data_IF_911364370381
#
_entry.id   IF_911364370381
#
_cell.length_a   1.000
_cell.length_b   1.000
_cell.length_c   1.000
_cell.angle_alpha   90.00
_cell.angle_beta   90.00
_cell.angle_gamma   90.00
#
_symmetry.space_group_name_H-M   'P 1'
#
loop_
_entity.id
_entity.type
_entity.pdbx_description
1 polymer ?
#
# COMPACT_ATOMS: atom_id res chain seq x y z
N UNK A 1 -33.57 43.31 0.98
CA UNK A 1 -33.28 42.62 2.32
C UNK A 1 -32.54 43.84 3.15
N UNK A 2 -33.82 44.19 4.35
CA UNK A 2 -33.56 45.14 5.68
C UNK A 2 -32.49 44.44 6.68
N UNK A 3 -31.72 45.37 7.01
CA UNK A 3 -30.66 44.93 8.32
C UNK A 3 -31.46 44.57 9.20
N UNK A 4 -30.88 43.53 9.90
CA UNK A 4 -31.82 43.02 11.03
C UNK A 4 -31.27 44.04 12.41
N UNK A 5 -32.44 44.48 12.84
CA UNK A 5 -32.08 45.72 13.32
C UNK A 5 -31.42 44.67 15.14
N UNK A 6 -31.83 43.68 15.60
CA UNK A 6 -31.60 42.96 17.10
C UNK A 6 -30.28 42.65 17.03
N UNK A 7 -29.62 42.56 15.89
CA UNK A 7 -28.18 41.72 15.57
C UNK A 7 -27.23 42.85 15.54
N UNK A 8 -25.97 43.39 16.54
CA UNK A 8 -25.42 44.25 16.37
C UNK A 8 -24.27 44.39 15.01
N UNK A 9 -23.48 45.36 14.84
CA UNK A 9 -22.87 45.16 13.94
C UNK A 9 -21.16 43.85 14.20
N UNK A 10 -21.12 43.12 13.80
CA UNK A 10 -20.00 42.38 13.91
C UNK A 10 -18.46 42.53 13.92
N UNK A 11 -17.96 43.06 14.23
CA UNK A 11 -16.59 44.01 14.17
C UNK A 11 -15.52 42.31 14.12
N UNK A 12 -14.92 42.75 12.75
CA UNK A 12 -13.59 41.44 12.82
C UNK A 12 -12.40 42.38 12.72
N UNK A 13 -11.88 41.82 14.12
CA UNK A 13 -10.65 42.65 14.55
C UNK A 13 -9.42 42.43 13.48
N UNK A 14 -8.09 43.12 13.15
CA UNK A 14 -7.13 42.68 12.28
C UNK A 14 -6.57 41.51 12.27
N UNK A 15 -6.29 41.34 13.78
CA UNK A 15 -5.96 39.90 13.87
C UNK A 15 -6.61 38.79 13.66
N UNK A 16 -8.16 38.85 14.06
CA UNK A 16 -9.18 37.85 13.44
C UNK A 16 -8.76 37.48 12.12
N UNK A 17 -9.08 38.76 11.43
CA UNK A 17 -8.60 38.44 10.26
C UNK A 17 -7.78 37.54 9.94
N UNK A 18 -6.32 38.55 10.27
CA UNK A 18 -4.99 38.07 9.81
C UNK A 18 -5.20 36.45 10.22
N UNK A 19 -5.55 36.07 11.11
CA UNK A 19 -5.75 34.43 11.34
C UNK A 19 -6.52 33.59 10.59
N UNK A 20 -7.73 33.93 10.18
CA UNK A 20 -8.42 33.56 8.80
C UNK A 20 -7.92 33.46 8.01
N UNK A 21 -6.79 34.41 7.21
CA UNK A 21 -6.15 34.85 6.20
C UNK A 21 -5.27 33.10 6.09
N UNK A 22 -4.69 33.03 7.27
CA UNK A 22 -3.68 32.58 7.35
C UNK A 22 -3.78 30.81 7.28
N UNK A 23 -5.28 30.40 7.45
CA UNK A 23 -5.59 29.47 8.01
C UNK A 23 -6.79 29.12 6.93
N UNK A 24 -6.78 29.95 5.64
CA UNK A 24 -7.76 29.53 4.66
C UNK A 24 -7.35 27.85 4.29
N UNK A 25 -8.61 27.22 3.31
CA UNK A 25 -8.00 25.84 2.98
C UNK A 25 -7.67 26.21 2.07
N UNK A 26 -7.02 25.08 1.26
CA UNK A 26 -6.17 25.56 -0.06
C UNK A 26 -7.42 25.51 -1.17
N UNK A 27 -7.12 26.30 -2.35
CA UNK A 27 -8.24 26.21 -3.34
C UNK A 27 -8.19 25.44 -4.22
N UNK A 28 -9.22 24.95 -4.77
CA UNK A 28 -8.76 23.79 -5.70
C UNK A 28 -7.73 23.88 -6.72
N UNK A 29 -7.23 24.96 -7.34
CA UNK A 29 -6.23 24.95 -8.34
C UNK A 29 -4.92 24.41 -7.41
N UNK A 30 -4.39 25.02 -6.24
CA UNK A 30 -3.73 24.61 -5.42
C UNK A 30 -3.24 23.08 -4.66
N UNK A 31 -5.17 22.58 -4.66
CA UNK A 31 -4.94 20.88 -3.77
C UNK A 31 -4.10 20.14 -5.58
N UNK A 32 -4.89 20.92 -6.53
CA UNK A 32 -4.39 19.90 -8.13
C UNK A 32 -2.62 20.22 -8.24
N UNK A 33 -2.41 21.36 -7.94
CA UNK A 33 -1.31 21.45 -7.92
C UNK A 33 -0.22 20.53 -7.31
N UNK A 34 -0.98 20.35 -5.75
CA UNK A 34 0.07 19.40 -5.03
C UNK A 34 0.42 18.29 -5.34
N UNK A 35 -0.78 17.51 -5.94
CA UNK A 35 -0.74 16.35 -6.71
C UNK A 35 0.67 15.71 -7.89
N UNK A 36 0.13 16.99 -8.40
CA UNK A 36 0.74 17.52 -9.79
C UNK A 36 2.70 16.63 -9.23
N UNK A 37 2.90 16.01 -10.08
CA UNK A 37 4.69 15.29 -9.69
C UNK A 37 4.74 14.26 -8.84
N UNK A 38 3.80 13.89 -8.37
CA UNK A 38 3.72 12.71 -7.47
C UNK A 38 4.00 11.36 -8.13
N UNK A 39 3.80 11.83 -9.48
CA UNK A 39 3.87 10.32 -10.00
C UNK A 39 2.60 9.57 -10.20
N UNK A 40 1.94 10.22 -9.63
CA UNK A 40 -0.02 9.65 -9.83
C UNK A 40 -0.59 9.55 -11.30
N UNK A 41 -1.87 8.24 -11.43
CA UNK A 41 -2.10 8.62 -12.65
C UNK A 41 -3.40 9.56 -12.49
N UNK A 42 -3.19 10.15 -13.90
CA UNK A 42 -5.00 11.55 -13.77
C UNK A 42 -6.02 10.84 -13.28
N UNK A 43 -6.19 9.71 -13.47
CA UNK A 43 -7.44 9.27 -12.37
C UNK A 43 -7.48 9.26 -11.36
N UNK A 44 -6.30 8.83 -10.56
CA UNK A 44 -5.98 8.85 -8.98
C UNK A 44 -5.97 10.41 -8.62
N UNK A 45 -5.47 11.35 -9.26
CA UNK A 45 -5.66 12.51 -8.84
C UNK A 45 -6.91 12.97 -9.00
N UNK A 46 -7.83 12.69 -9.69
CA UNK A 46 -8.79 13.25 -9.71
C UNK A 46 -9.82 12.59 -8.94
N UNK A 47 -9.49 11.16 -8.40
CA UNK A 47 -10.55 10.57 -7.58
C UNK A 47 -9.83 10.89 -6.15
N UNK A 48 -8.85 11.05 -5.75
CA UNK A 48 -8.40 11.90 -4.70
C UNK A 48 -9.12 13.39 -4.23
N UNK A 49 -8.96 13.91 -5.50
CA UNK A 49 -9.65 15.37 -4.98
C UNK A 49 -11.09 15.36 -4.91
N UNK A 50 -11.61 14.26 -5.79
CA UNK A 50 -12.95 14.17 -5.82
C UNK A 50 -13.84 13.45 -4.54
N UNK A 51 -12.58 12.67 -3.48
CA UNK A 51 -13.15 12.40 -2.40
C UNK A 51 -12.74 12.80 -1.52
N UNK A 52 -11.97 14.27 -1.85
CA UNK A 52 -11.66 15.04 -0.50
C UNK A 52 -10.45 14.45 0.52
N UNK A 53 -9.91 13.19 -0.10
CA UNK A 53 -8.98 12.84 0.39
C UNK A 53 -7.49 13.10 0.39
N UNK A 54 -7.24 14.09 -0.93
CA UNK A 54 -5.59 14.58 -0.94
C UNK A 54 -4.62 14.89 0.29
N UNK A 55 -5.42 15.90 1.45
CA UNK A 55 -4.65 16.00 2.66
C UNK A 55 -4.43 14.82 3.43
N UNK A 56 -5.20 13.80 3.34
CA UNK A 56 -4.73 12.37 4.19
C UNK A 56 -3.34 12.07 3.26
N UNK A 57 -3.53 11.58 2.15
CA UNK A 57 -2.19 11.42 0.99
C UNK A 57 -1.52 12.12 1.83
N UNK A 58 -1.26 13.33 1.86
CA UNK A 58 0.07 14.60 2.00
C UNK A 58 0.33 14.37 3.56
N UNK A 59 -0.58 14.28 4.56
CA UNK A 59 -0.55 13.60 5.66
C UNK A 59 0.34 11.72 6.15
N UNK A 60 0.34 11.17 5.03
CA UNK A 60 1.18 9.96 5.38
C UNK A 60 2.48 9.95 4.53
N UNK A 61 2.88 10.74 3.64
CA UNK A 61 3.78 10.96 2.39
C UNK A 61 4.51 11.92 3.14
N UNK A 62 4.48 13.07 3.97
CA UNK A 62 5.08 14.08 4.62
C UNK A 62 5.00 13.64 6.65
N UNK A 63 4.32 12.73 6.72
CA UNK A 63 4.56 11.84 8.51
C UNK A 63 5.31 11.11 8.57
N UNK A 64 5.29 10.26 9.67
CA UNK A 64 6.87 9.85 10.36
C UNK A 64 6.90 8.26 9.46
N UNK A 65 5.93 7.73 8.76
CA UNK A 65 6.05 6.86 7.53
C UNK A 65 6.66 7.10 6.64
N UNK A 66 6.74 8.18 5.90
CA UNK A 66 7.24 8.69 4.28
C UNK A 66 6.32 7.74 3.59
N UNK A 67 5.00 7.07 3.13
CA UNK A 67 4.73 6.53 2.68
C UNK A 67 4.92 6.87 1.05
N UNK A 68 5.10 5.78 0.04
CA UNK A 68 5.43 6.07 -1.18
C UNK A 68 4.51 6.07 -1.37
N UNK A 69 3.89 7.61 -2.60
CA UNK A 69 2.84 8.51 -2.96
C UNK A 69 1.83 7.32 -3.61
N UNK A 70 2.86 6.83 -4.61
CA UNK A 70 1.85 6.01 -5.46
C UNK A 70 0.91 4.45 -4.76
N UNK A 71 1.70 4.05 -3.93
CA UNK A 71 1.37 3.05 -2.49
C UNK A 71 0.54 3.41 -2.14
N UNK A 72 0.41 4.43 -1.40
CA UNK A 72 -0.43 5.41 -0.33
C UNK A 72 -1.92 5.64 -0.96
N UNK A 73 -1.41 6.27 -2.19
CA UNK A 73 -2.82 6.32 -3.21
C UNK A 73 -3.48 5.52 -3.39
N UNK A 74 -3.54 4.23 -3.80
CA UNK A 74 -3.56 3.40 -4.15
C UNK A 74 -4.37 2.68 -3.01
N UNK A 75 -3.74 2.65 -2.31
CA UNK A 75 -4.27 2.02 -0.73
C UNK A 75 -5.58 3.03 -0.12
N UNK A 76 -5.55 3.71 -0.15
CA UNK A 76 -6.56 4.95 0.09
C UNK A 76 -8.05 4.46 -0.76
N UNK A 77 -7.66 4.90 -2.04
CA UNK A 77 -8.76 4.25 -3.31
C UNK A 77 -9.32 3.36 -2.78
N UNK A 78 -8.58 1.74 -2.75
CA UNK A 78 -8.89 0.67 -3.24
C UNK A 78 -10.04 0.42 -1.50
N UNK A 79 -9.15 0.66 -0.23
CA UNK A 79 -9.67 0.29 1.24
C UNK A 79 -10.24 0.74 1.53
N UNK A 80 -11.02 2.68 1.07
CA UNK A 80 -10.94 3.89 2.36
C UNK A 80 -10.52 4.27 3.45
N UNK A 81 -10.92 4.88 3.89
CA UNK A 81 -10.25 5.98 5.06
C UNK A 81 -11.01 5.73 6.26
N UNK A 82 -11.52 4.69 6.76
CA UNK A 82 -12.00 4.22 7.97
C UNK A 82 -10.92 4.33 9.13
N UNK A 83 -9.94 3.56 8.46
CA UNK A 83 -8.88 3.30 9.75
C UNK A 83 -7.62 4.03 8.83
N UNK A 84 -7.00 4.89 8.82
CA UNK A 84 -5.84 5.22 8.31
C UNK A 84 -4.78 5.37 8.44
N UNK A 85 -5.07 5.29 10.35
CA UNK A 85 -3.27 4.90 10.53
C UNK A 85 -3.10 3.38 10.60
N UNK A 86 -4.06 2.61 10.23
CA UNK A 86 -4.07 0.89 10.56
C UNK A 86 -3.74 0.71 8.48
N UNK A 87 -4.32 1.60 7.75
CA UNK A 87 -3.65 1.06 6.68
C UNK A 87 -2.47 1.90 5.75
N UNK A 88 -2.46 3.13 7.07
CA UNK A 88 -0.68 3.94 6.34
C UNK A 88 0.41 2.48 7.01
N UNK A 89 0.02 1.76 8.32
CA UNK A 89 0.87 0.91 8.68
C UNK A 89 1.19 -0.66 7.89
N UNK A 90 0.22 -0.48 6.98
CA UNK A 90 0.15 -1.99 6.67
C UNK A 90 0.74 -1.87 5.06
N UNK A 91 0.74 -0.52 3.90
CA UNK A 91 1.54 -0.43 3.21
C UNK A 91 2.86 -0.15 3.72
N UNK A 92 3.30 0.38 5.10
CA UNK A 92 4.75 0.95 5.06
C UNK A 92 5.13 -0.37 5.18
N UNK A 93 4.44 -1.26 5.94
CA UNK A 93 5.11 -3.00 6.31
C UNK A 93 5.60 -3.49 5.39
N UNK A 94 4.71 -3.26 4.47
CA UNK A 94 4.61 -4.18 3.08
C UNK A 94 5.35 -3.61 1.68
N UNK A 95 5.73 -2.44 2.27
CA UNK A 95 6.92 -1.62 1.15
C UNK A 95 8.09 -1.91 1.26
N UNK A 96 8.50 -2.32 3.18
CA UNK A 96 9.32 -2.60 3.83
C UNK A 96 9.75 -4.44 3.53
N UNK A 97 8.74 -4.80 3.03
CA UNK A 97 8.99 -6.20 2.77
C UNK A 97 8.84 -7.21 3.80
N UNK A 98 8.25 -6.38 4.86
CA UNK A 98 7.57 -7.05 6.54
C UNK A 98 6.42 -7.84 6.32
N UNK A 99 5.34 -7.81 5.31
CA UNK A 99 4.31 -8.23 5.34
C UNK A 99 3.54 -8.32 3.90
N UNK A 100 3.10 -9.45 3.81
CA UNK A 100 2.56 -10.28 2.40
C UNK A 100 0.97 -9.38 2.61
N UNK A 101 1.35 -9.48 1.04
CA UNK A 101 -0.48 -8.86 0.62
C UNK A 101 -1.56 -9.44 1.69
N UNK A 102 -1.88 -10.79 1.77
CA UNK A 102 -2.86 -11.57 1.97
C UNK A 102 -3.10 -11.22 3.62
N UNK A 103 -1.60 -10.99 4.51
CA UNK A 103 -1.39 -10.69 5.74
C UNK A 103 -1.84 -9.15 5.93
N UNK A 104 -1.67 -8.23 4.81
CA UNK A 104 -2.43 -6.75 5.22
C UNK A 104 -4.00 -6.89 4.91
N UNK A 105 -4.26 -7.77 4.44
CA UNK A 105 -5.88 -7.67 4.08
C UNK A 105 -6.49 -8.41 5.12
N UNK A 106 -5.84 -9.18 5.96
CA UNK A 106 -6.66 -10.00 7.15
C UNK A 106 -6.10 -8.72 8.40
N UNK A 107 -4.91 -8.18 8.63
CA UNK A 107 -4.44 -7.25 9.84
C UNK A 107 -5.24 -6.28 10.14
N UNK A 108 -5.39 -5.54 8.88
CA UNK A 108 -5.98 -4.41 7.97
C UNK A 108 -8.05 -4.34 9.07
N UNK A 109 -8.22 -5.88 8.75
CA UNK A 109 -9.50 -5.97 9.27
C UNK A 109 -9.56 -6.18 11.20
N UNK A 110 -8.47 -6.88 11.27
CA UNK A 110 -8.59 -6.82 12.81
C UNK A 110 -8.10 -5.66 13.65
N UNK A 111 -7.41 -4.76 13.46
CA UNK A 111 -6.63 -4.09 14.12
C UNK A 111 -7.15 -2.86 14.06
N UNK A 112 -7.25 -2.26 14.98
CA UNK A 112 -8.14 -1.04 16.17
C UNK A 112 -7.05 0.04 15.72
N UNK A 113 -8.16 0.91 15.11
CA UNK A 113 -7.42 2.49 14.83
C UNK A 113 -6.96 2.91 16.54
N UNK A 114 -5.53 3.54 15.78
CA UNK A 114 -5.08 4.18 17.05
C UNK A 114 -3.52 5.34 17.01
N UNK A 115 -2.52 5.37 18.16
CA UNK A 115 -1.38 5.52 17.40
C UNK A 115 -0.47 4.75 16.72
N UNK A 116 0.20 5.55 15.31
CA UNK A 116 0.86 4.87 14.50
C UNK A 116 1.91 3.71 14.50
N UNK A 117 2.87 4.45 15.78
CA UNK A 117 4.26 3.29 15.84
C UNK A 117 3.65 1.92 16.57
N UNK A 118 2.16 1.82 17.96
CA UNK A 118 1.67 1.08 18.23
C UNK A 118 1.01 -0.07 17.40
N UNK A 119 0.13 0.30 16.17
CA UNK A 119 -0.47 0.16 15.20
C UNK A 119 0.80 -0.78 14.53
N UNK A 120 2.09 -0.64 13.73
CA UNK A 120 3.24 -1.39 13.48
C UNK A 120 3.64 -1.86 14.02
N UNK A 121 4.02 -1.80 15.48
CA UNK A 121 4.40 -3.00 16.04
C UNK A 121 3.38 -4.22 16.19
N UNK A 122 2.01 -3.50 16.32
CA UNK A 122 1.39 -5.15 16.31
C UNK A 122 1.40 -5.69 15.07
N UNK A 123 1.19 -4.91 14.24
CA UNK A 123 1.04 -5.75 12.64
C UNK A 123 2.37 -6.38 12.36
N UNK A 124 3.26 -5.40 12.72
CA UNK A 124 5.05 -6.15 12.85
C UNK A 124 5.03 -7.87 13.71
N UNK A 125 4.46 -7.88 14.60
CA UNK A 125 4.44 -8.63 15.64
C UNK A 125 3.40 -10.12 15.00
N UNK A 126 2.14 -9.64 14.46
CA UNK A 126 1.39 -10.56 14.23
C UNK A 126 1.80 -11.25 12.81
N UNK A 127 2.60 -10.38 11.96
CA UNK A 127 2.71 -11.01 10.43
C UNK A 127 3.73 -11.77 11.45
N UNK A 128 4.83 -11.78 12.00
CA UNK A 128 6.15 -12.90 12.22
C UNK A 128 5.19 -14.04 12.75
N UNK A 129 4.47 -14.11 14.13
CA UNK A 129 3.73 -15.09 14.71
C UNK A 129 2.83 -16.33 13.96
N UNK A 130 2.07 -15.30 12.65
CA UNK A 130 0.95 -16.06 12.06
C UNK A 130 1.66 -16.56 10.41
N UNK A 131 3.05 -16.02 10.07
CA UNK A 131 3.76 -16.44 9.22
C UNK A 131 3.42 -15.76 7.94
N UNK A 132 2.84 -13.99 8.11
CA UNK A 132 2.70 -12.96 7.10
C UNK A 132 3.81 -12.65 6.43
N UNK A 133 4.36 -13.29 6.82
CA UNK A 133 6.00 -12.14 6.75
C UNK A 133 6.67 -12.85 5.43
N UNK A 134 7.02 -12.22 4.03
CA UNK A 134 7.39 -12.62 2.47
C UNK A 134 8.68 -13.50 3.27
N UNK A 135 8.53 -14.85 2.16
CA UNK A 135 9.88 -15.77 2.09
C UNK A 135 10.90 -15.13 1.37
N UNK A 136 11.98 -15.09 2.36
CA UNK A 136 13.16 -14.79 1.70
C UNK A 136 13.47 -15.16 0.23
N UNK A 137 14.60 -14.65 -0.40
CA UNK A 137 14.86 -15.38 -2.01
C UNK A 137 15.65 -16.63 -2.19
N UNK A 138 16.46 -17.04 -0.54
CA UNK A 138 17.06 -18.47 -0.62
C UNK A 138 15.94 -19.42 -0.64
N UNK A 139 14.62 -19.10 0.58
CA UNK A 139 13.55 -20.07 0.59
C UNK A 139 13.16 -20.12 -1.21
N UNK A 140 12.49 -18.95 -1.82
CA UNK A 140 12.08 -19.18 -2.58
C UNK A 140 12.81 -20.04 -3.66
N UNK A 141 13.77 -19.70 -4.14
CA UNK A 141 14.71 -20.85 -4.75
C UNK A 141 15.15 -22.07 -4.17
N UNK A 142 14.78 -22.65 -3.33
CA UNK A 142 14.82 -24.07 -2.25
C UNK A 142 13.73 -24.15 -2.74
N UNK A 143 12.53 -23.77 -2.88
CA UNK A 143 11.47 -24.20 -2.98
C UNK A 143 11.11 -24.36 -4.65
N UNK A 144 11.54 -23.51 -5.27
CA UNK A 144 11.71 -23.66 -6.81
C UNK A 144 12.32 -24.98 -6.60
N UNK A 145 13.95 -25.37 -6.83
CA UNK A 145 15.02 -26.26 -6.88
C UNK A 145 14.23 -27.19 -6.52
N UNK A 146 12.99 -27.77 -5.51
CA UNK A 146 12.67 -28.85 -5.33
C UNK A 146 11.46 -29.33 -5.94
N UNK A 147 10.38 -28.32 -6.33
CA UNK A 147 9.61 -28.27 -7.30
C UNK A 147 9.68 -29.16 -8.43
N UNK A 148 10.80 -28.05 -8.98
CA UNK A 148 11.63 -28.54 -10.81
C UNK A 148 12.27 -30.14 -10.46
N UNK A 149 12.75 -30.27 -9.41
CA UNK A 149 12.89 -31.69 -8.91
C UNK A 149 12.30 -32.99 -9.18
N UNK A 150 11.00 -32.55 -8.82
CA UNK A 150 9.86 -33.59 -8.08
C UNK A 150 9.38 -33.41 -9.54
N UNK A 151 9.52 -32.45 -10.59
CA UNK A 151 8.58 -32.20 -11.87
C UNK A 151 9.74 -32.01 -13.01
N UNK A 152 10.76 -32.82 -12.81
CA UNK A 152 11.90 -32.86 -14.47
C UNK A 152 11.26 -33.24 -15.33
N UNK A 153 9.84 -33.89 -15.53
CA UNK A 153 10.01 -34.78 -16.59
C UNK A 153 8.63 -34.06 -17.64
N UNK A 154 7.78 -33.20 -16.70
CA UNK A 154 6.85 -31.80 -16.83
C UNK A 154 7.50 -30.83 -17.46
N UNK A 155 8.91 -30.31 -17.05
CA UNK A 155 9.35 -29.79 -17.74
C UNK A 155 9.85 -29.13 -19.07
N UNK A 156 10.84 -31.13 -19.07
CA UNK A 156 10.90 -31.42 -20.45
C UNK A 156 10.08 -31.67 -21.59
N UNK A 157 8.39 -31.88 -21.03
CA UNK A 157 7.66 -31.81 -21.82
C UNK A 157 7.41 -30.70 -22.32
N UNK A 158 6.86 -29.37 -21.38
CA UNK A 158 6.28 -28.30 -21.49
C UNK A 158 6.99 -27.19 -21.69
N UNK A 159 8.29 -27.42 -21.65
CA UNK A 159 9.13 -25.79 -21.43
C UNK A 159 8.81 -24.92 -21.03
N UNK A 160 8.83 -23.75 -21.25
CA UNK A 160 8.32 -22.34 -20.62
C UNK A 160 7.18 -22.39 -20.46
N UNK A 161 5.86 -23.34 -21.17
CA UNK A 161 4.48 -23.86 -20.89
C UNK A 161 4.32 -24.19 -18.87
N UNK A 162 5.65 -24.50 -18.46
CA UNK A 162 5.49 -25.33 -17.32
C UNK A 162 4.97 -24.47 -16.21
N UNK A 163 5.60 -23.04 -16.47
CA UNK A 163 5.47 -22.18 -15.41
C UNK A 163 4.51 -21.59 -14.53
N UNK A 164 3.06 -21.75 -15.59
CA UNK A 164 2.05 -21.22 -14.92
C UNK A 164 1.42 -22.40 -13.50
N UNK A 165 1.69 -23.70 -14.25
CA UNK A 165 1.27 -24.61 -13.07
C UNK A 165 1.73 -24.86 -12.23
N UNK A 166 3.41 -24.73 -12.43
CA UNK A 166 4.42 -25.41 -11.22
C UNK A 166 4.84 -23.77 -10.36
N UNK A 167 4.27 -22.39 -10.99
CA UNK A 167 4.27 -21.63 -9.74
C UNK A 167 3.03 -21.84 -8.96
N UNK A 168 1.94 -22.11 -9.08
CA UNK A 168 0.99 -22.70 -8.57
C UNK A 168 1.19 -23.65 -7.28
N UNK A 169 2.25 -24.68 -7.82
CA UNK A 169 2.64 -25.61 -6.51
C UNK A 169 3.51 -25.35 -5.63
N UNK A 170 4.73 -23.54 -6.37
CA UNK A 170 5.71 -23.43 -5.50
C UNK A 170 5.07 -22.24 -4.16
N UNK A 171 3.97 -21.57 -4.67
CA UNK A 171 3.29 -20.90 -4.02
C UNK A 171 2.33 -21.52 -2.64
N UNK A 172 2.16 -22.49 -3.14
CA UNK A 172 1.31 -23.71 -2.46
C UNK A 172 2.36 -24.13 -1.19
N UNK A 173 3.55 -24.60 -1.39
CA UNK A 173 4.55 -24.85 -0.82
C UNK A 173 4.86 -23.54 0.56
N UNK A 174 5.01 -22.31 -0.34
CA UNK A 174 5.42 -21.29 0.24
C UNK A 174 3.84 -20.89 1.28
N UNK A 175 3.06 -21.37 1.75
CA UNK A 175 2.16 -20.40 2.23
C UNK A 175 1.47 -19.59 1.71
N UNK A 176 1.52 -19.65 0.47
CA UNK A 176 1.27 -17.75 -0.17
C UNK A 176 1.91 -16.84 0.29
N UNK A 177 3.56 -16.76 0.96
CA UNK A 177 4.04 -15.95 1.37
C UNK A 177 5.51 -15.10 0.74
N UNK A 178 5.59 -15.71 -0.36
CA UNK A 178 6.36 -15.53 -1.36
C UNK A 178 5.63 -14.32 -2.49
N UNK A 179 6.44 -13.22 -2.65
CA UNK A 179 6.38 -12.29 -4.26
C UNK A 179 6.13 -13.35 -5.43
N UNK A 180 5.10 -12.96 -6.08
CA UNK A 180 4.65 -14.17 -7.56
C UNK A 180 5.74 -13.86 -8.59
N UNK A 181 6.12 -12.25 -8.57
CA UNK A 181 6.88 -11.84 -9.62
C UNK A 181 8.36 -12.35 -9.44
N UNK A 182 8.71 -12.36 -7.67
CA UNK A 182 10.07 -13.19 -7.68
C UNK A 182 9.68 -14.90 -7.89
N UNK A 183 8.96 -15.64 -7.48
CA UNK A 183 8.45 -16.92 -7.89
C UNK A 183 8.35 -17.00 -9.13
N UNK A 184 8.11 -16.25 -10.33
CA UNK A 184 7.86 -16.33 -11.47
C UNK A 184 9.32 -15.97 -12.44
N UNK A 185 9.89 -14.99 -11.77
CA UNK A 185 11.16 -14.84 -12.75
C UNK A 185 12.20 -16.14 -12.05
N UNK A 186 12.20 -16.68 -11.02
CA UNK A 186 13.53 -18.02 -10.80
C UNK A 186 12.99 -19.07 -11.13
N UNK A 187 11.62 -19.10 -11.19
CA UNK A 187 11.16 -20.48 -12.53
C UNK A 187 11.38 -20.09 -14.01
N UNK A 188 11.24 -18.91 -14.25
CA UNK A 188 11.74 -18.86 -15.62
C UNK A 188 13.14 -18.97 -16.13
N UNK A 189 13.94 -18.23 -15.37
CA UNK A 189 15.49 -18.75 -14.64
C UNK A 189 16.28 -20.05 -15.10
N UNK A 190 15.12 -21.00 -13.86
CA UNK A 190 15.95 -22.34 -13.89
C UNK A 190 15.45 -22.96 -15.26
N UNK A 191 14.22 -22.80 -15.27
CA UNK A 191 13.72 -23.30 -16.19
C UNK A 191 14.41 -23.37 -17.40
N UNK A 192 14.93 -22.33 -18.12
CA UNK A 192 15.41 -21.86 -19.17
C UNK A 192 17.03 -22.46 -18.89
N UNK A 193 17.49 -22.56 -17.87
CA UNK A 193 18.70 -23.37 -17.54
C UNK A 193 18.00 -24.93 -18.21
N UNK A 194 17.30 -25.58 -17.40
CA UNK A 194 17.36 -26.78 -17.75
C UNK A 194 16.92 -27.42 -19.21
N UNK A 195 16.37 -26.18 -20.12
CA UNK A 195 15.99 -26.40 -21.71
C UNK A 195 17.26 -26.69 -22.34
N UNK A 196 18.44 -25.70 -22.19
CA UNK A 196 19.48 -25.34 -22.18
C UNK A 196 20.62 -26.70 -22.54
#
# INVERSE_FOLDING_TARGET
MYPETDIPVLEISPERWDSICKNLPLSAQERKNRLSGLGLSKNQEQALLNGEIDDLLFEGIEGPLKLPAKAWASALLESGTSKPNSLAASVHLREEGLLTREGAETLLMESVEGPIDTIVDFMSSEAESRGFVPADESSVEDAVTEVLSTRSDFVKERGMGAVGPLMGMVMQKLGGSADGKLVSKILRDRISEMIE
#
